data_IF_123226316187
#
_entry.id   IF_123226316187
#
_cell.length_a   1.000
_cell.length_b   1.000
_cell.length_c   1.000
_cell.angle_alpha   90.00
_cell.angle_beta   90.00
_cell.angle_gamma   90.00
#
_symmetry.space_group_name_H-M   'P 1'
#
loop_
_entity.id
_entity.type
_entity.pdbx_description
1 polymer ?
#
# COMPACT_ATOMS: atom_id res chain seq x y z
N UNK A 1 34.21 -8.74 -50.64
CA UNK A 1 34.80 -8.04 -50.00
C UNK A 1 35.21 -8.04 -48.54
N UNK A 2 36.31 -8.83 -48.08
CA UNK A 2 36.00 -8.95 -46.73
C UNK A 2 36.02 -7.84 -45.46
N UNK A 3 35.49 -7.44 -44.81
CA UNK A 3 36.08 -6.09 -44.14
C UNK A 3 36.94 -6.48 -43.10
N UNK A 4 37.97 -5.47 -42.73
CA UNK A 4 38.91 -5.92 -41.63
C UNK A 4 39.41 -4.90 -40.60
N UNK A 5 38.64 -5.30 -39.64
CA UNK A 5 38.51 -4.44 -38.47
C UNK A 5 39.57 -4.14 -37.31
N UNK A 6 40.31 -2.93 -37.57
CA UNK A 6 41.50 -2.80 -36.29
C UNK A 6 40.98 -3.40 -34.83
N UNK A 7 42.69 -3.13 -34.06
CA UNK A 7 41.88 -3.74 -32.51
C UNK A 7 41.34 -2.85 -31.81
N UNK A 8 41.57 -1.31 -32.29
CA UNK A 8 40.90 -0.17 -32.00
C UNK A 8 39.26 0.12 -32.01
N UNK A 9 39.08 -0.75 -33.21
CA UNK A 9 37.63 -0.47 -34.35
C UNK A 9 36.70 -1.89 -33.03
N UNK A 10 37.82 -2.93 -32.68
CA UNK A 10 36.82 -3.91 -32.12
C UNK A 10 36.83 -3.85 -30.47
N UNK A 11 37.59 -2.76 -29.97
CA UNK A 11 37.31 -2.20 -28.51
C UNK A 11 36.34 -0.84 -28.40
N UNK A 12 36.28 0.01 -29.48
CA UNK A 12 34.93 0.69 -29.88
C UNK A 12 33.62 -0.05 -29.88
N UNK A 13 33.61 -1.57 -30.83
CA UNK A 13 32.59 -1.96 -31.03
C UNK A 13 32.14 -2.95 -29.87
N UNK A 14 33.03 -3.17 -28.72
CA UNK A 14 32.59 -3.77 -27.92
C UNK A 14 31.85 -2.95 -26.40
N UNK A 15 32.83 -1.32 -26.84
CA UNK A 15 32.38 -0.66 -25.54
C UNK A 15 30.55 -0.45 -26.65
N UNK A 16 30.56 -0.03 -27.34
CA UNK A 16 29.25 0.28 -28.33
C UNK A 16 27.88 -0.98 -27.82
N UNK A 17 28.09 -2.16 -27.97
CA UNK A 17 27.82 -3.39 -27.44
C UNK A 17 27.08 -2.65 -26.33
N UNK A 18 28.06 -2.87 -24.88
CA UNK A 18 28.18 -3.06 -23.41
C UNK A 18 26.90 -1.93 -23.21
N UNK A 19 27.11 -0.68 -23.48
CA UNK A 19 26.06 0.57 -23.62
C UNK A 19 25.15 0.56 -24.06
N UNK A 20 24.58 -0.70 -25.01
CA UNK A 20 23.28 -0.84 -26.14
C UNK A 20 23.14 -1.76 -24.66
N UNK A 21 23.41 -2.77 -24.23
CA UNK A 21 23.05 -3.45 -23.37
C UNK A 21 22.57 -3.09 -22.11
N UNK A 22 22.96 -1.85 -21.42
CA UNK A 22 22.67 -1.63 -20.21
C UNK A 22 21.48 -0.27 -20.89
N UNK A 23 21.41 -0.03 -21.51
CA UNK A 23 20.12 0.56 -22.43
C UNK A 23 20.18 2.28 -22.74
N UNK A 24 21.43 2.14 -23.19
CA UNK A 24 21.64 3.39 -23.76
C UNK A 24 21.19 3.83 -24.72
N UNK A 25 20.54 5.00 -25.69
CA UNK A 25 20.09 5.31 -26.75
C UNK A 25 21.32 5.23 -27.85
N UNK A 26 21.45 5.55 -28.91
CA UNK A 26 22.12 5.47 -29.88
C UNK A 26 22.84 6.95 -30.54
N UNK A 27 22.46 7.25 -29.96
CA UNK A 27 22.39 8.89 -29.94
C UNK A 27 23.19 9.27 -29.11
N UNK A 28 23.23 8.86 -27.55
CA UNK A 28 24.17 9.22 -26.42
C UNK A 28 25.60 8.55 -26.68
N UNK A 29 25.53 7.30 -27.00
CA UNK A 29 26.58 6.52 -27.68
C UNK A 29 27.28 7.18 -28.63
N UNK A 30 26.76 7.82 -29.54
CA UNK A 30 27.39 8.48 -30.81
C UNK A 30 28.28 9.69 -29.84
N UNK A 31 27.65 11.16 -29.16
CA UNK A 31 27.78 11.93 -28.33
C UNK A 31 28.61 11.24 -27.72
N UNK A 32 28.81 10.82 -27.13
CA UNK A 32 30.02 10.36 -25.76
C UNK A 32 31.35 9.56 -26.94
N UNK A 33 31.42 8.60 -28.28
CA UNK A 33 32.38 8.02 -28.96
C UNK A 33 32.84 9.64 -30.00
N UNK A 34 32.11 10.42 -30.59
CA UNK A 34 32.64 11.33 -31.02
C UNK A 34 33.50 12.65 -30.47
N UNK A 35 33.35 12.43 -28.84
CA UNK A 35 33.77 13.17 -27.70
C UNK A 35 34.06 12.84 -26.39
N UNK A 36 34.87 11.81 -26.58
CA UNK A 36 35.03 10.99 -25.23
C UNK A 36 36.24 11.77 -24.03
N UNK A 37 35.24 12.02 -23.17
CA UNK A 37 35.80 12.56 -21.94
C UNK A 37 35.60 11.59 -20.57
N UNK A 38 36.35 11.83 -19.84
CA UNK A 38 36.53 10.82 -18.34
C UNK A 38 35.41 11.19 -17.65
N UNK A 39 34.94 12.20 -17.46
CA UNK A 39 34.08 12.84 -16.89
C UNK A 39 32.69 13.14 -17.57
N UNK A 40 32.58 13.06 -18.60
CA UNK A 40 31.15 12.80 -19.59
C UNK A 40 30.95 11.22 -19.55
N UNK A 41 31.68 10.57 -19.20
CA UNK A 41 31.28 9.02 -19.28
C UNK A 41 31.05 9.19 -17.93
N UNK A 42 31.64 8.74 -16.57
CA UNK A 42 31.39 9.10 -15.58
C UNK A 42 29.95 9.59 -15.04
N UNK A 43 29.43 11.13 -15.89
CA UNK A 43 27.97 11.24 -15.12
C UNK A 43 27.31 10.58 -15.91
N UNK A 44 27.38 10.17 -17.25
CA UNK A 44 26.64 9.51 -18.15
C UNK A 44 25.93 7.97 -17.42
N UNK A 45 27.07 7.02 -16.44
CA UNK A 45 27.24 6.33 -16.17
C UNK A 45 26.45 6.12 -14.43
N UNK A 46 26.53 7.52 -14.11
CA UNK A 46 25.94 7.81 -12.79
C UNK A 46 24.54 7.56 -12.87
N UNK A 47 24.19 8.64 -14.03
CA UNK A 47 23.22 8.94 -14.26
C UNK A 47 21.87 7.97 -14.55
N UNK A 48 22.85 6.70 -15.24
CA UNK A 48 22.40 5.70 -15.86
C UNK A 48 21.62 4.90 -14.03
N UNK A 49 22.73 4.50 -13.47
CA UNK A 49 22.47 3.52 -12.01
C UNK A 49 21.41 4.36 -11.37
N UNK A 50 21.49 5.70 -11.44
CA UNK A 50 20.24 6.05 -10.72
C UNK A 50 18.53 5.93 -11.41
N UNK A 51 18.85 5.83 -12.30
CA UNK A 51 17.67 5.15 -13.32
C UNK A 51 17.08 4.41 -13.07
N UNK A 52 18.34 3.04 -12.83
CA UNK A 52 18.03 1.50 -12.65
C UNK A 52 17.75 1.71 -10.61
N UNK A 53 18.49 2.57 -9.99
CA UNK A 53 18.00 2.27 -8.47
C UNK A 53 17.19 2.89 -8.32
N UNK A 54 16.17 3.59 -9.24
CA UNK A 54 14.40 4.35 -9.04
C UNK A 54 14.22 2.95 -9.67
N UNK A 55 14.42 2.42 -10.86
CA UNK A 55 13.49 1.04 -11.57
C UNK A 55 13.51 0.08 -10.09
N UNK A 56 14.60 -0.31 -9.66
CA UNK A 56 14.65 -1.47 -8.71
C UNK A 56 13.54 -1.22 -7.39
N UNK A 57 13.29 -0.15 -6.76
CA UNK A 57 12.78 0.47 -5.96
C UNK A 57 11.14 0.74 -5.80
N UNK A 58 11.37 1.24 -7.39
CA UNK A 58 9.62 0.83 -7.95
C UNK A 58 8.78 -0.54 -8.16
N UNK A 59 10.25 -1.84 -8.58
CA UNK A 59 9.41 -3.25 -8.78
C UNK A 59 9.58 -3.34 -7.32
N UNK A 60 10.58 -3.60 -6.73
CA UNK A 60 10.29 -3.56 -5.11
C UNK A 60 9.02 -3.33 -4.61
N UNK A 61 8.18 -2.22 -4.80
CA UNK A 61 7.27 -1.44 -3.67
C UNK A 61 5.95 -2.30 -4.66
N UNK A 62 6.22 -2.57 -6.26
CA UNK A 62 5.09 -3.24 -6.87
C UNK A 62 5.29 -4.88 -5.97
N UNK A 63 6.22 -5.29 -6.11
CA UNK A 63 6.36 -6.83 -5.13
C UNK A 63 5.78 -6.80 -3.66
N UNK A 64 5.86 -5.83 -3.31
CA UNK A 64 5.14 -5.94 -1.79
C UNK A 64 3.96 -5.64 -1.70
N UNK A 65 3.81 -4.62 -2.42
CA UNK A 65 2.52 -4.57 -2.88
C UNK A 65 1.48 -5.93 -3.09
N UNK A 66 1.85 -6.48 -4.05
CA UNK A 66 1.22 -7.59 -4.32
C UNK A 66 1.31 -8.74 -3.58
N UNK A 67 2.69 -8.98 -2.37
CA UNK A 67 2.61 -9.82 -1.48
C UNK A 67 1.61 -9.46 -0.08
N UNK A 68 1.14 -8.36 -0.25
CA UNK A 68 0.60 -7.69 1.27
C UNK A 68 -1.72 -7.88 0.40
N UNK A 69 -1.49 -7.67 -1.07
CA UNK A 69 -2.54 -8.35 -1.66
C UNK A 69 -2.67 -9.63 -1.70
N UNK A 70 -1.96 -10.26 -1.64
CA UNK A 70 -1.92 -12.01 -1.41
C UNK A 70 -2.60 -12.38 -0.02
N UNK A 71 -1.81 -11.73 0.69
CA UNK A 71 -2.00 -12.24 1.83
C UNK A 71 -3.30 -11.82 2.72
N UNK A 72 -3.86 -10.29 2.00
CA UNK A 72 -5.19 -9.75 2.73
C UNK A 72 -6.08 -10.87 2.15
N UNK A 73 -6.02 -11.43 0.99
CA UNK A 73 -6.83 -12.16 0.31
C UNK A 73 -7.01 -13.37 1.06
N UNK A 74 -5.70 -14.00 0.98
CA UNK A 74 -5.76 -15.52 2.34
C UNK A 74 -6.48 -15.46 3.30
N UNK A 75 -6.57 -14.46 3.98
CA UNK A 75 -6.77 -13.60 5.76
C UNK A 75 -8.48 -13.69 5.47
N UNK A 76 -8.69 -12.67 4.12
CA UNK A 76 -10.13 -13.12 3.57
C UNK A 76 -11.24 -14.42 3.81
N UNK A 77 -10.22 -15.30 3.02
CA UNK A 77 -10.95 -16.60 2.64
C UNK A 77 -10.90 -17.39 4.40
N UNK A 78 -9.53 -17.68 4.82
CA UNK A 78 -9.71 -18.12 6.55
C UNK A 78 -10.92 -17.75 7.21
N UNK A 79 -11.12 -16.59 6.86
CA UNK A 79 -12.05 -15.46 8.27
C UNK A 79 -13.10 -16.20 8.85
N UNK A 80 -13.36 -16.44 9.46
CA UNK A 80 -14.88 -16.45 10.23
C UNK A 80 -15.85 -15.88 10.73
N UNK A 81 -16.81 -15.41 10.41
CA UNK A 81 -17.80 -14.56 11.08
C UNK A 81 -18.09 -14.66 12.55
N UNK A 82 -17.24 -13.68 13.25
CA UNK A 82 -17.70 -13.18 14.79
C UNK A 82 -16.46 -14.20 15.61
N UNK A 83 -15.32 -14.51 14.11
CA UNK A 83 -14.26 -14.89 15.27
C UNK A 83 -13.23 -13.86 15.95
N UNK A 84 -12.74 -13.68 16.96
CA UNK A 84 -11.79 -12.89 17.63
C UNK A 84 -10.63 -13.19 18.61
N UNK A 85 -9.73 -12.52 17.87
CA UNK A 85 -8.35 -12.98 18.36
C UNK A 85 -7.65 -11.85 18.87
N UNK A 86 -6.72 -11.84 20.10
CA UNK A 86 -6.00 -11.05 20.48
C UNK A 86 -4.84 -11.53 20.05
N UNK A 87 -4.24 -10.18 19.20
CA UNK A 87 -3.27 -10.02 18.21
C UNK A 87 -1.99 -8.58 18.91
N UNK A 88 -0.68 -8.94 18.65
CA UNK A 88 0.24 -8.33 19.12
C UNK A 88 0.61 -7.26 17.35
N UNK A 89 0.12 -5.98 17.27
CA UNK A 89 0.96 -5.58 15.82
C UNK A 89 1.58 -4.95 15.99
N UNK A 90 2.71 -4.50 15.52
CA UNK A 90 3.62 -3.70 15.39
C UNK A 90 3.28 -2.02 15.21
N UNK A 91 4.41 -1.15 15.16
CA UNK A 91 4.49 0.11 15.22
C UNK A 91 3.46 0.76 13.59
N UNK A 92 2.79 1.23 13.07
CA UNK A 92 2.56 1.08 12.07
C UNK A 92 1.56 2.86 11.56
N UNK A 93 2.22 3.77 10.65
CA UNK A 93 2.03 4.87 10.50
C UNK A 93 0.80 4.66 9.21
N UNK A 94 -0.27 5.53 9.59
CA UNK A 94 -1.30 5.95 8.81
C UNK A 94 -1.53 6.95 8.21
N UNK A 95 -1.93 7.26 7.17
CA UNK A 95 -2.88 8.92 6.74
C UNK A 95 -4.24 8.55 6.86
N UNK A 96 -4.81 9.79 6.83
CA UNK A 96 -6.51 9.90 7.28
C UNK A 96 -6.85 10.91 6.23
N UNK A 97 -8.46 10.82 5.73
CA UNK A 97 -8.98 11.40 5.02
C UNK A 97 -9.44 12.68 5.81
N UNK A 98 -9.96 13.87 4.83
CA UNK A 98 -10.97 14.94 5.70
C UNK A 98 -11.99 13.98 6.72
N UNK A 99 -12.76 14.84 7.94
CA UNK A 99 -14.00 14.00 8.26
C UNK A 99 -14.73 13.41 7.28
N UNK A 100 -15.86 12.30 8.21
CA UNK A 100 -16.46 11.87 6.99
C UNK A 100 -18.16 11.94 7.79
N UNK A 101 -19.33 12.24 7.15
CA UNK A 101 -20.81 11.83 8.14
C UNK A 101 -21.02 10.45 8.15
N UNK A 102 -20.00 9.29 7.49
CA UNK A 102 -20.72 7.84 7.85
C UNK A 102 -22.01 7.21 7.21
N UNK A 103 -22.44 8.57 6.47
CA UNK A 103 -23.92 8.08 5.71
C UNK A 103 -23.41 7.57 4.26
N UNK A 104 -22.26 7.18 3.55
CA UNK A 104 -22.21 6.85 2.38
C UNK A 104 -22.67 7.57 1.35
N UNK A 105 -23.39 9.03 1.75
CA UNK A 105 -23.57 10.08 0.64
C UNK A 105 -22.84 10.35 0.11
N UNK A 106 -23.34 11.58 -0.77
CA UNK A 106 -22.57 12.26 -1.98
C UNK A 106 -21.11 12.80 -1.38
N UNK A 107 -21.18 13.39 -0.40
CA UNK A 107 -20.18 14.03 0.28
C UNK A 107 -19.01 13.03 0.65
N UNK A 108 -19.43 11.49 1.79
CA UNK A 108 -18.88 11.00 1.80
C UNK A 108 -17.92 10.41 0.70
N UNK A 109 -18.29 10.31 -0.53
CA UNK A 109 -18.10 9.96 -1.94
C UNK A 109 -17.03 10.46 -2.38
N UNK A 110 -17.56 11.59 -2.16
CA UNK A 110 -15.98 12.91 -2.59
C UNK A 110 -15.19 12.90 -1.63
N UNK A 111 -15.10 12.65 -0.38
CA UNK A 111 -14.01 12.64 0.82
C UNK A 111 -12.75 11.39 0.20
N UNK A 112 -13.76 10.34 -0.04
CA UNK A 112 -13.28 9.28 -0.52
C UNK A 112 -12.33 9.31 -1.79
N UNK A 113 -13.09 9.78 -3.51
CA UNK A 113 -12.46 10.22 -4.17
C UNK A 113 -10.86 11.51 -3.87
N UNK A 114 -11.30 12.09 -3.82
CA UNK A 114 -9.92 13.49 -3.05
C UNK A 114 -8.81 12.60 -2.07
N UNK A 115 -9.73 11.51 -1.39
CA UNK A 115 -8.62 10.67 -0.56
C UNK A 115 -7.43 9.66 -1.04
N UNK A 116 -8.71 8.98 -2.37
CA UNK A 116 -7.82 7.84 -3.09
C UNK A 116 -6.81 9.01 -4.45
N UNK A 117 -7.31 9.96 -4.81
CA UNK A 117 -6.11 10.73 -5.67
C UNK A 117 -4.76 11.40 -4.59
N UNK A 118 -5.10 11.16 -3.87
CA UNK A 118 -4.24 11.77 -2.19
C UNK A 118 -2.99 10.41 -2.36
N UNK A 119 -3.97 9.54 -1.99
CA UNK A 119 -2.85 8.71 -1.96
C UNK A 119 -1.98 8.35 -3.13
N UNK A 120 -2.73 7.85 -4.42
CA UNK A 120 -1.93 7.77 -5.63
C UNK A 120 -0.99 8.54 -5.93
N UNK A 121 -1.23 9.66 -5.41
CA UNK A 121 -0.07 11.51 -5.24
C UNK A 121 1.16 10.56 -4.48
N UNK A 122 0.86 10.20 -3.61
CA UNK A 122 1.82 10.55 -2.45
C UNK A 122 2.37 8.59 -2.56
N UNK A 123 1.86 7.43 -3.23
CA UNK A 123 2.60 6.70 -2.76
C UNK A 123 2.59 5.69 -4.46
N UNK A 124 1.92 6.19 -5.50
CA UNK A 124 1.94 5.77 -6.49
C UNK A 124 1.23 4.29 -6.40
N UNK A 125 1.40 3.26 -5.89
CA UNK A 125 0.95 2.32 -5.53
C UNK A 125 0.30 2.45 -4.21
N UNK A 126 -1.17 2.38 -4.18
CA UNK A 126 -1.78 2.03 -3.12
C UNK A 126 -3.03 0.84 -3.16
N UNK A 127 -3.01 0.28 -2.05
CA UNK A 127 -4.32 -0.99 -2.25
C UNK A 127 -5.50 -0.35 -2.29
N UNK A 128 -6.06 -0.45 -0.72
CA UNK A 128 -7.64 -0.07 -0.09
C UNK A 128 -6.99 0.77 0.84
N UNK A 129 -7.87 1.71 1.44
CA UNK A 129 -8.63 2.31 2.47
C UNK A 129 -9.59 1.96 3.05
N UNK A 130 -9.38 1.82 4.17
CA UNK A 130 -10.80 1.58 5.36
C UNK A 130 -11.57 2.50 6.03
N UNK A 131 -12.31 2.49 6.93
CA UNK A 131 -12.87 3.59 7.67
C UNK A 131 -12.50 2.99 9.21
N UNK A 132 -12.72 4.21 9.95
CA UNK A 132 -12.31 4.33 11.20
C UNK A 132 -13.49 4.89 12.00
N UNK A 133 -13.63 4.46 13.03
CA UNK A 133 -15.19 4.43 13.68
C UNK A 133 -14.14 4.62 15.37
N UNK A 134 -14.65 6.02 16.27
CA UNK A 134 -14.15 5.81 17.43
C UNK A 134 -14.64 4.93 18.36
N UNK A 135 -13.84 4.38 19.46
CA UNK A 135 -14.39 3.49 20.44
C UNK A 135 -15.66 4.03 21.50
N UNK A 136 -15.72 5.48 21.64
CA UNK A 136 -16.70 5.74 22.10
C UNK A 136 -17.88 5.51 21.47
N UNK A 137 -17.93 6.25 20.37
CA UNK A 137 -18.98 6.26 19.38
C UNK A 137 -19.45 4.26 19.24
N UNK A 138 -18.92 3.34 19.11
CA UNK A 138 -18.54 1.31 19.34
C UNK A 138 -19.39 1.41 20.81
N UNK A 139 -19.40 1.95 21.67
CA UNK A 139 -19.56 1.88 22.89
C UNK A 139 -20.62 2.69 23.37
N UNK A 140 -21.61 3.42 22.66
CA UNK A 140 -22.89 4.33 22.50
C UNK A 140 -23.61 3.11 21.58
N UNK A 141 -23.45 2.76 20.99
CA UNK A 141 -24.10 1.69 19.82
C UNK A 141 -24.15 2.63 18.49
N UNK A 142 -23.50 3.81 18.22
CA UNK A 142 -23.23 4.44 16.90
C UNK A 142 -22.57 3.83 15.83
N UNK A 143 -22.74 2.65 15.54
CA UNK A 143 -21.74 1.67 14.65
C UNK A 143 -21.66 2.25 13.30
N UNK A 144 -22.72 3.52 12.45
CA UNK A 144 -22.58 3.91 11.78
C UNK A 144 -21.45 5.43 11.60
N UNK A 145 -21.24 5.97 13.24
CA UNK A 145 -20.69 7.02 13.17
C UNK A 145 -19.26 7.12 12.76
N UNK A 146 -18.86 6.89 11.79
CA UNK A 146 -17.32 6.87 11.70
C UNK A 146 -16.49 8.55 11.44
N UNK A 147 -15.25 8.13 11.55
CA UNK A 147 -14.60 9.65 11.59
C UNK A 147 -13.71 10.21 10.69
N UNK A 148 -13.50 8.90 9.78
CA UNK A 148 -12.54 9.31 8.50
C UNK A 148 -12.48 7.92 7.93
N UNK A 149 -11.90 8.09 6.46
CA UNK A 149 -11.21 7.03 6.25
C UNK A 149 -9.67 6.88 6.36
N UNK A 150 -8.99 5.61 6.62
CA UNK A 150 -7.48 5.56 6.47
C UNK A 150 -6.88 4.81 6.41
N UNK A 151 -5.46 5.20 5.51
CA UNK A 151 -4.77 3.85 5.17
C UNK A 151 -3.67 3.42 5.49
N UNK A 152 -2.85 2.62 5.45
CA UNK A 152 -1.46 2.39 5.74
C UNK A 152 -0.26 2.90 5.34
N UNK A 153 0.62 3.31 5.51
CA UNK A 153 1.76 3.95 4.48
C UNK A 153 2.77 2.83 4.48
N UNK A 154 2.68 2.83 2.89
CA UNK A 154 4.09 1.89 2.55
C UNK A 154 5.38 1.79 3.19
N UNK A 155 5.81 1.09 3.96
CA UNK A 155 7.53 0.56 4.46
C UNK A 155 7.80 2.01 5.54
N UNK A 156 9.54 1.96 4.99
CA UNK A 156 9.71 3.54 5.73
C UNK A 156 8.68 5.16 5.41
N UNK A 157 7.98 5.46 4.83
CA UNK A 157 7.73 6.60 4.91
C UNK A 157 7.24 7.67 5.40
N UNK A 158 8.30 8.77 5.05
CA UNK A 158 8.28 9.94 6.34
C UNK A 158 7.08 10.13 6.46
N UNK A 159 6.32 10.17 4.87
CA UNK A 159 4.22 10.67 5.25
C UNK A 159 3.67 10.55 6.30
N UNK A 160 3.16 10.71 6.83
CA UNK A 160 2.23 10.39 7.60
C UNK A 160 0.96 11.27 8.46
N UNK A 161 0.04 10.47 8.74
CA UNK A 161 -0.92 11.98 9.59
C UNK A 161 -0.77 11.20 11.26
N UNK A 162 -1.09 9.86 11.13
CA UNK A 162 -0.95 9.61 12.59
C UNK A 162 0.19 8.46 12.45
N UNK A 163 0.25 7.75 14.17
CA UNK A 163 1.02 6.47 13.81
C UNK A 163 0.88 5.69 15.00
N UNK A 164 -0.15 4.11 14.67
CA UNK A 164 -0.52 3.92 15.50
C UNK A 164 0.65 2.94 16.49
N UNK A 165 0.89 2.85 17.55
CA UNK A 165 1.20 2.30 18.37
C UNK A 165 1.78 0.71 18.41
N UNK A 166 2.89 0.42 18.28
CA UNK A 166 3.11 -0.70 18.61
C UNK A 166 2.43 -1.61 19.98
N UNK A 167 1.36 -2.80 19.78
CA UNK A 167 0.87 -2.82 20.91
C UNK A 167 -0.70 -4.44 20.39
N UNK A 168 -1.31 -4.28 21.73
CA UNK A 168 -2.38 -5.51 21.58
C UNK A 168 -3.77 -4.79 21.24
N UNK A 169 -3.99 -5.58 20.12
CA UNK A 169 -5.15 -5.42 19.28
C UNK A 169 -6.07 -6.61 19.44
N UNK A 170 -7.41 -6.40 19.39
CA UNK A 170 -8.23 -7.32 19.29
C UNK A 170 -8.80 -7.28 17.38
N UNK A 171 -8.97 -8.34 16.71
CA UNK A 171 -9.15 -8.26 15.78
C UNK A 171 -10.00 -9.29 15.23
N UNK A 172 -11.05 -9.21 14.62
CA UNK A 172 -11.97 -9.68 14.33
C UNK A 172 -13.29 -9.76 12.67
N UNK A 173 -13.62 -10.49 12.55
CA UNK A 173 -13.88 -10.86 11.08
C UNK A 173 -15.64 -10.60 11.09
N UNK A 174 -16.22 -9.72 10.01
CA UNK A 174 -17.48 -9.87 9.63
C UNK A 174 -17.39 -10.57 8.38
N UNK A 175 -18.02 -11.56 8.32
CA UNK A 175 -18.26 -12.39 6.84
C UNK A 175 -20.07 -11.80 6.32
N UNK A 176 -19.95 -11.35 5.17
CA UNK A 176 -21.16 -11.09 4.43
C UNK A 176 -21.09 -9.28 4.82
N UNK A 177 -22.48 -8.92 4.46
CA UNK A 177 -22.90 -7.77 4.21
C UNK A 177 -22.75 -6.67 5.71
N UNK A 178 -22.75 -5.57 5.28
CA UNK A 178 -22.03 -3.83 5.90
C UNK A 178 -23.34 -3.91 7.31
N UNK A 179 -24.65 -4.45 7.37
CA UNK A 179 -25.75 -4.24 8.23
C UNK A 179 -25.25 -5.34 9.50
N UNK A 180 -24.48 -6.29 8.94
CA UNK A 180 -23.76 -7.26 10.08
C UNK A 180 -22.77 -6.73 11.28
N UNK A 181 -22.28 -5.61 10.67
CA UNK A 181 -21.33 -4.70 11.31
C UNK A 181 -21.61 -4.95 13.26
N UNK A 182 -22.50 -4.78 13.34
CA UNK A 182 -23.61 -3.92 14.53
C UNK A 182 -23.11 -5.36 15.64
N UNK A 183 -23.44 -6.53 14.71
CA UNK A 183 -23.49 -8.04 15.70
C UNK A 183 -21.97 -8.21 16.05
N UNK A 184 -21.12 -7.97 14.98
CA UNK A 184 -19.48 -8.81 15.43
C UNK A 184 -19.19 -7.43 16.45
N UNK A 185 -19.58 -6.10 16.67
CA UNK A 185 -18.77 -4.89 17.52
C UNK A 185 -19.44 -5.49 19.08
N UNK A 186 -20.34 -5.44 19.08
CA UNK A 186 -21.34 -6.11 20.19
C UNK A 186 -20.16 -7.49 21.17
N UNK A 187 -20.05 -8.58 19.80
CA UNK A 187 -19.01 -9.56 20.71
C UNK A 187 -17.90 -9.03 20.37
N UNK A 188 -17.08 -8.06 20.37
CA UNK A 188 -15.67 -7.39 20.75
C UNK A 188 -15.92 -6.54 21.48
N UNK A 189 -17.06 -5.99 22.13
CA UNK A 189 -17.44 -5.45 23.57
C UNK A 189 -17.14 -7.04 24.21
N UNK A 190 -18.15 -7.40 24.29
CA UNK A 190 -18.31 -8.77 25.23
C UNK A 190 -17.44 -9.46 25.61
N UNK A 191 -16.30 -9.73 24.41
CA UNK A 191 -15.20 -10.15 24.50
C UNK A 191 -13.75 -9.65 25.44
N UNK A 192 -14.09 -8.35 25.26
CA UNK A 192 -13.74 -7.43 25.74
C UNK A 192 -13.30 -7.07 27.35
N UNK A 193 -14.94 -7.60 28.08
CA UNK A 193 -15.26 -6.97 29.33
C UNK A 193 -15.03 -8.52 29.92
N UNK A 194 -15.16 -9.62 29.48
CA UNK A 194 -15.14 -11.17 29.81
C UNK A 194 -13.26 -10.91 30.32
N UNK A 195 -12.74 -10.28 29.54
CA UNK A 195 -11.42 -10.37 29.68
C UNK A 195 -10.70 -8.92 30.49
N UNK A 196 -11.72 -8.13 30.66
CA UNK A 196 -11.24 -6.82 31.47
C UNK A 196 -10.28 -6.35 30.90
N UNK A 197 -10.60 -6.00 29.35
CA UNK A 197 -9.59 -5.28 28.39
C UNK A 197 -10.24 -3.91 28.07
N UNK A 198 -9.26 -3.29 28.19
CA UNK A 198 -9.47 -1.78 27.62
C UNK A 198 -9.67 -1.32 26.39
N UNK A 199 -10.30 -1.07 25.63
CA UNK A 199 -10.48 -0.88 24.41
C UNK A 199 -10.34 0.52 24.21
N UNK A 200 -9.59 1.59 23.21
CA UNK A 200 -9.18 2.88 23.71
C UNK A 200 -9.41 3.15 21.93
N UNK A 201 -9.21 4.78 21.88
CA UNK A 201 -8.67 4.85 20.31
C UNK A 201 -9.93 4.54 19.51
N UNK A 202 -9.85 4.23 18.31
CA UNK A 202 -10.56 3.60 17.21
C UNK A 202 -10.68 2.50 16.69
N UNK A 203 -11.60 1.76 16.57
CA UNK A 203 -11.79 0.75 15.89
C UNK A 203 -11.37 1.09 13.98
N UNK A 204 -10.48 0.15 13.58
CA UNK A 204 -10.30 0.11 11.72
C UNK A 204 -10.99 -0.87 11.17
N UNK A 205 -11.78 -0.53 10.17
CA UNK A 205 -12.07 -1.59 9.19
C UNK A 205 -11.99 -1.50 7.76
N UNK A 206 -11.04 -2.77 7.44
CA UNK A 206 -10.82 -3.17 6.15
C UNK A 206 -11.30 -4.02 5.18
N UNK A 207 -11.73 -3.90 4.08
CA UNK A 207 -12.29 -4.47 3.15
C UNK A 207 -10.75 -5.70 3.19
N UNK A 208 -10.96 -7.15 3.12
CA UNK A 208 -10.14 -8.14 2.66
C UNK A 208 -9.89 -8.49 1.14
N UNK A 209 -11.00 -8.61 0.79
CA UNK A 209 -11.31 -9.71 -0.44
C UNK A 209 -12.36 -8.89 -1.65
N UNK A 210 -12.40 -7.26 -1.50
CA UNK A 210 -12.96 -6.32 -2.25
C UNK A 210 -13.34 -7.29 -4.04
N UNK A 211 -11.93 -7.65 -4.50
CA UNK A 211 -11.78 -8.14 -6.25
C UNK A 211 -11.84 -9.22 -6.26
N UNK A 212 -12.20 -10.14 -5.01
CA UNK A 212 -12.85 -11.45 -5.33
C UNK A 212 -13.98 -12.09 -4.72
N UNK A 213 -14.88 -11.02 -4.65
CA UNK A 213 -16.39 -11.41 -3.77
C UNK A 213 -16.87 -11.26 -5.55
N UNK A 214 -18.11 -12.20 -5.29
CA UNK A 214 -19.53 -12.22 -6.44
C UNK A 214 -20.56 -11.84 -5.80
N UNK A 215 -20.73 -11.64 -4.55
CA UNK A 215 -22.07 -11.17 -3.82
C UNK A 215 -21.39 -10.25 -2.38
N UNK A 216 -22.48 -9.63 -2.06
CA UNK A 216 -22.35 -9.19 -0.73
C UNK A 216 -22.41 -9.91 0.55
N UNK A 217 -22.33 -10.93 0.26
CA UNK A 217 -22.78 -12.12 1.44
C UNK A 217 -21.24 -12.87 1.44
N UNK A 218 -20.41 -12.52 0.51
CA UNK A 218 -19.07 -12.87 0.52
C UNK A 218 -17.82 -11.97 0.91
N UNK A 219 -18.09 -10.67 1.22
CA UNK A 219 -17.51 -9.27 1.54
C UNK A 219 -16.81 -10.19 3.09
N UNK A 220 -15.72 -9.53 3.28
CA UNK A 220 -15.12 -9.88 4.54
C UNK A 220 -14.59 -8.28 5.10
N UNK A 221 -14.97 -8.11 5.99
CA UNK A 221 -14.77 -6.73 6.67
C UNK A 221 -13.91 -7.40 7.80
N UNK A 222 -12.44 -6.72 7.88
CA UNK A 222 -11.57 -7.21 9.24
C UNK A 222 -11.39 -5.87 9.94
N UNK A 223 -11.96 -5.89 11.20
CA UNK A 223 -12.30 -4.68 12.24
C UNK A 223 -11.07 -5.01 13.34
#
# INVERSE_FOLDING_TARGET
GYHYYSCFQFAQLELILTLRKIGLSIEKIREYVTGPSDESFSRMMEKKKQLIDASIRQLLSVQAFLEQKSQRLQAGFEARHGEIELCTLPERKIICSAPISGKYDEEDFSVAAEFSLRLKKLFHLYDSFGSRISMDAVRSGEFNSYDSFFAYCPGNSEIYDEVLPEGAFLRAYCVGAWERLPEVYQKILDYAEERNLALTGYAYEEGLNEMAIRSQEDYVTMI
#
